data_IF_375832596894
#
_entry.id   IF_375832596894
#
_cell.length_a   1.000
_cell.length_b   1.000
_cell.length_c   1.000
_cell.angle_alpha   90.00
_cell.angle_beta   90.00
_cell.angle_gamma   90.00
#
_symmetry.space_group_name_H-M   'P 1'
#
loop_
_entity.id
_entity.type
_entity.pdbx_description
1 polymer ?
#
# COMPACT_ATOMS: atom_id res chain seq x y z
N UNK A 1 40.88 16.43 -28.35
CA UNK A 1 39.16 16.93 -27.45
C UNK A 1 39.05 18.36 -27.60
N UNK A 2 38.13 19.41 -27.26
CA UNK A 2 38.27 20.68 -26.67
C UNK A 2 37.76 20.02 -25.44
N UNK A 3 37.96 20.79 -24.58
CA UNK A 3 37.14 21.14 -23.34
C UNK A 3 35.85 21.79 -23.33
N UNK A 4 35.32 21.99 -24.25
CA UNK A 4 33.83 22.36 -24.35
C UNK A 4 33.57 20.95 -24.81
N UNK A 5 33.88 19.75 -25.62
CA UNK A 5 33.39 18.64 -25.68
C UNK A 5 33.29 17.85 -24.78
N UNK A 6 34.34 17.93 -23.77
CA UNK A 6 34.44 16.92 -22.52
C UNK A 6 32.76 18.10 -21.93
N UNK A 7 32.72 19.47 -21.05
CA UNK A 7 31.82 19.61 -20.48
C UNK A 7 30.45 19.28 -21.66
N UNK A 8 30.48 19.24 -22.46
CA UNK A 8 28.94 18.69 -23.17
C UNK A 8 28.59 17.58 -22.74
N UNK A 9 29.89 16.20 -23.23
CA UNK A 9 29.44 15.22 -22.45
C UNK A 9 29.28 15.31 -20.98
N UNK A 10 29.76 15.46 -20.09
CA UNK A 10 29.31 15.69 -18.86
C UNK A 10 28.01 16.23 -18.45
N UNK A 11 27.60 16.81 -19.27
CA UNK A 11 26.28 17.73 -18.94
C UNK A 11 25.42 16.65 -19.57
N UNK A 12 25.66 15.96 -20.72
CA UNK A 12 24.55 15.21 -20.85
C UNK A 12 24.60 13.91 -20.66
N UNK A 13 25.32 13.47 -19.66
CA UNK A 13 26.10 11.92 -18.90
C UNK A 13 25.10 12.18 -17.69
N UNK A 14 25.55 13.94 -16.92
CA UNK A 14 24.46 13.81 -15.67
C UNK A 14 22.47 14.20 -16.11
N UNK A 15 22.62 14.74 -17.22
CA UNK A 15 20.79 14.57 -17.49
C UNK A 15 20.47 13.31 -17.90
N UNK A 16 20.96 12.45 -18.01
CA UNK A 16 20.45 10.95 -18.51
C UNK A 16 20.58 9.96 -16.97
N UNK A 17 21.31 10.28 -16.24
CA UNK A 17 21.75 9.89 -15.23
C UNK A 17 20.12 9.89 -14.40
N UNK A 18 20.21 11.52 -14.14
CA UNK A 18 19.07 12.50 -13.29
C UNK A 18 17.73 12.05 -14.09
N UNK A 19 17.35 11.32 -15.11
CA UNK A 19 16.35 10.84 -15.76
C UNK A 19 16.33 9.33 -15.57
N UNK A 20 17.18 8.64 -15.11
CA UNK A 20 17.32 7.43 -14.45
C UNK A 20 16.60 7.19 -13.18
N UNK A 21 16.95 8.01 -12.55
CA UNK A 21 17.04 8.19 -10.99
C UNK A 21 15.19 8.20 -10.86
N UNK A 22 14.71 7.04 -9.54
CA UNK A 22 13.34 7.56 -9.34
C UNK A 22 13.53 8.47 -8.36
N UNK A 23 12.46 9.04 -8.32
CA UNK A 23 12.13 10.37 -7.83
C UNK A 23 10.60 10.01 -7.18
N UNK A 24 10.40 10.75 -5.97
CA UNK A 24 9.47 10.87 -5.30
C UNK A 24 7.99 10.62 -5.87
N UNK A 25 8.14 11.53 -7.07
CA UNK A 25 6.95 11.55 -7.78
C UNK A 25 6.68 10.54 -9.27
N UNK A 26 7.69 9.68 -9.13
CA UNK A 26 8.04 9.14 -10.14
C UNK A 26 6.74 7.92 -9.97
N UNK A 27 6.16 7.56 -10.94
CA UNK A 27 4.30 7.00 -10.86
C UNK A 27 4.25 5.67 -10.61
N UNK A 28 5.51 4.87 -10.71
CA UNK A 28 6.02 3.41 -10.01
C UNK A 28 6.01 3.11 -8.77
N UNK A 29 6.05 4.15 -8.17
CA UNK A 29 6.69 4.00 -6.83
C UNK A 29 4.98 4.03 -5.82
N UNK A 30 5.35 3.33 -5.23
CA UNK A 30 4.00 3.12 -4.36
C UNK A 30 3.34 4.55 -3.30
N UNK A 31 1.96 5.34 -3.43
CA UNK A 31 1.90 6.38 -2.97
C UNK A 31 1.15 6.00 -0.99
N UNK A 32 0.81 4.43 -1.08
CA UNK A 32 0.82 4.14 0.58
C UNK A 32 0.66 3.02 0.26
N UNK A 33 1.39 2.14 1.47
CA UNK A 33 1.59 0.56 1.91
C UNK A 33 1.59 0.71 3.40
N UNK A 34 0.87 -0.40 3.96
CA UNK A 34 0.82 -1.37 5.29
C UNK A 34 1.15 -2.10 5.96
N UNK A 35 2.08 -2.42 6.53
CA UNK A 35 1.92 -3.59 7.12
C UNK A 35 1.33 -3.86 8.82
N UNK A 36 0.47 -4.57 8.97
CA UNK A 36 -0.58 -4.10 10.11
C UNK A 36 -1.03 -5.99 10.06
N UNK A 37 -1.64 -6.20 11.47
CA UNK A 37 -2.29 -6.82 11.66
C UNK A 37 -3.64 -6.45 13.01
N UNK A 38 -3.92 -7.92 13.15
CA UNK A 38 -5.37 -7.70 14.74
C UNK A 38 -4.33 -9.05 15.26
N UNK A 39 -3.63 -8.11 16.93
CA UNK A 39 -3.05 -9.36 17.88
C UNK A 39 -3.65 -8.69 19.30
N UNK A 40 -3.47 -10.01 19.78
CA UNK A 40 -4.21 -9.02 21.50
C UNK A 40 -5.06 -8.42 21.69
N UNK A 41 -6.19 -8.23 20.74
CA UNK A 41 -7.06 -7.44 20.74
C UNK A 41 -7.27 -6.32 20.12
N UNK A 42 -5.88 -5.72 19.98
CA UNK A 42 -5.89 -4.50 19.27
C UNK A 42 -4.94 -4.72 17.91
N UNK A 43 -5.50 -3.40 17.04
CA UNK A 43 -4.51 -3.48 15.18
C UNK A 43 -3.44 -3.05 15.74
N UNK A 44 -2.50 -3.80 15.34
CA UNK A 44 -0.61 -3.76 15.59
C UNK A 44 -0.44 -3.19 13.86
N UNK A 45 -0.10 -1.54 14.31
CA UNK A 45 0.58 -1.09 12.74
C UNK A 45 2.28 -1.21 12.72
N UNK A 46 2.46 -2.36 12.18
CA UNK A 46 3.95 -2.64 12.43
C UNK A 46 5.21 -1.99 11.46
N UNK A 47 4.45 -1.27 10.17
CA UNK A 47 5.46 -0.16 9.36
C UNK A 47 4.06 0.17 8.25
N UNK A 48 4.41 1.59 8.09
CA UNK A 48 3.52 2.37 6.87
C UNK A 48 4.02 3.20 6.23
N UNK A 49 3.35 3.47 5.10
CA UNK A 49 4.18 4.97 4.39
C UNK A 49 2.67 5.85 3.92
N UNK A 50 2.48 7.07 3.87
CA UNK A 50 1.28 7.50 3.77
C UNK A 50 0.16 6.75 4.50
N UNK A 51 -0.14 6.41 5.52
CA UNK A 51 -1.05 5.90 6.66
C UNK A 51 -0.71 6.35 7.82
N UNK A 52 -2.07 7.02 7.81
CA UNK A 52 -2.07 8.35 9.37
C UNK A 52 -2.56 6.59 10.50
N UNK A 53 -3.19 5.86 10.15
CA UNK A 53 -4.16 5.21 11.21
C UNK A 53 -4.67 3.87 10.25
N UNK A 54 -4.66 2.80 11.17
CA UNK A 54 -5.77 1.31 10.68
C UNK A 54 -6.71 1.33 12.00
N UNK A 55 -8.33 1.25 11.55
CA UNK A 55 -9.07 0.77 12.81
C UNK A 55 -9.59 -0.38 12.06
N UNK A 56 -9.97 -0.98 13.00
CA UNK A 56 -10.97 -2.19 12.79
C UNK A 56 -12.15 -1.92 12.95
N UNK A 57 -13.12 -2.21 12.21
CA UNK A 57 -14.70 -1.91 12.21
C UNK A 57 -15.59 -3.26 12.30
N UNK A 58 -14.98 -4.45 11.95
CA UNK A 58 -15.36 -5.25 13.08
C UNK A 58 -14.75 -6.29 11.75
N UNK A 59 -14.85 -7.81 12.81
CA UNK A 59 -13.94 -8.92 12.63
C UNK A 59 -13.79 -9.33 11.09
N UNK A 60 -12.31 -8.89 10.97
CA UNK A 60 -12.10 -9.13 9.48
C UNK A 60 -12.53 -7.88 8.17
N UNK A 61 -12.74 -6.60 9.22
CA UNK A 61 -12.41 -5.58 8.70
C UNK A 61 -12.20 -4.34 8.98
N UNK A 62 -11.28 -3.72 7.86
CA UNK A 62 -10.63 -2.65 8.44
C UNK A 62 -10.50 -1.32 7.15
N UNK A 63 -10.38 -0.45 7.80
CA UNK A 63 -10.52 0.72 7.49
C UNK A 63 -8.91 1.45 7.73
N UNK A 64 -8.23 1.70 6.54
CA UNK A 64 -6.94 2.23 6.62
C UNK A 64 -7.11 3.86 6.36
N UNK A 65 -6.45 4.69 7.07
CA UNK A 65 -6.79 6.33 6.89
C UNK A 65 -5.47 6.53 6.20
N UNK A 66 -5.51 7.31 5.49
CA UNK A 66 -4.53 8.05 4.67
C UNK A 66 -3.72 9.41 5.38
N UNK A 67 -2.59 9.32 5.75
CA UNK A 67 -2.29 10.74 6.26
C UNK A 67 -2.03 11.58 5.21
N UNK A 68 -1.57 11.77 3.98
CA UNK A 68 -2.12 12.55 3.19
C UNK A 68 -2.88 12.09 2.28
N UNK A 69 -4.30 13.05 1.72
CA UNK A 69 -5.15 12.71 1.02
C UNK A 69 -4.76 12.33 -0.29
N UNK A 70 -5.11 11.92 -1.67
CA UNK A 70 -4.96 11.50 -2.79
C UNK A 70 -6.14 12.69 -3.67
N UNK A 71 -5.38 12.86 -4.95
CA UNK A 71 -5.94 13.54 -5.74
C UNK A 71 -7.62 13.15 -6.02
N UNK A 72 -7.71 11.83 -6.31
CA UNK A 72 -9.09 11.43 -6.26
C UNK A 72 -9.00 9.96 -5.97
N UNK A 73 -10.35 9.22 -6.06
CA UNK A 73 -10.32 8.01 -5.89
C UNK A 73 -9.87 7.01 -6.67
N UNK A 74 -9.33 7.12 -7.72
CA UNK A 74 -8.90 6.38 -9.11
C UNK A 74 -7.75 6.02 -8.85
N UNK A 75 -7.22 5.48 -7.77
CA UNK A 75 -5.74 4.47 -7.11
C UNK A 75 -6.33 3.02 -7.37
N UNK A 76 -5.14 2.39 -7.89
CA UNK A 76 -5.24 0.81 -7.52
C UNK A 76 -4.66 0.55 -6.23
N UNK A 77 -4.95 -0.76 -5.65
CA UNK A 77 -4.60 -1.51 -4.38
C UNK A 77 -4.45 -2.78 -4.81
N UNK A 78 -3.16 -3.47 -3.85
CA UNK A 78 -2.83 -4.78 -3.73
C UNK A 78 -2.94 -5.44 -2.19
N UNK A 79 -3.77 -6.11 -1.96
CA UNK A 79 -3.52 -6.75 -0.15
C UNK A 79 -3.79 -7.84 -0.47
N UNK A 80 -2.87 -8.85 0.50
CA UNK A 80 -2.95 -9.87 0.95
C UNK A 80 -2.75 -10.01 2.62
N UNK A 81 -3.79 -11.05 2.97
CA UNK A 81 -3.56 -11.88 4.57
C UNK A 81 -2.36 -12.76 4.63
N UNK A 82 -1.57 -13.11 6.02
CA UNK A 82 -1.18 -14.19 5.92
C UNK A 82 -1.99 -14.96 7.13
N UNK A 83 -2.15 -16.33 6.47
CA UNK A 83 -2.74 -17.18 7.45
C UNK A 83 -2.45 -17.15 8.97
N UNK A 84 -2.80 -16.95 10.21
CA UNK A 84 -2.25 -17.21 11.74
C UNK A 84 -2.92 -18.57 12.35
N UNK A 85 -2.91 -19.25 11.21
CA UNK A 85 -3.17 -20.72 11.71
C UNK A 85 -2.39 -21.67 10.57
N UNK A 86 -1.42 -22.59 11.62
CA UNK A 86 -0.69 -23.49 10.86
C UNK A 86 -1.10 -24.76 10.13
N UNK A 87 -2.36 -24.75 9.41
CA UNK A 87 -2.66 -25.53 8.58
C UNK A 87 -3.10 -25.75 7.27
N UNK A 88 -2.25 -24.65 6.65
CA UNK A 88 -2.38 -24.72 5.14
C UNK A 88 -3.26 -23.93 4.36
N UNK A 89 -4.15 -23.11 5.52
CA UNK A 89 -4.75 -21.81 5.65
C UNK A 89 -4.83 -21.13 4.81
N UNK A 90 -5.30 -20.09 3.78
CA UNK A 90 -4.59 -19.10 3.33
C UNK A 90 -5.95 -17.90 3.90
N UNK A 91 -5.09 -16.45 3.29
CA UNK A 91 -6.23 -15.18 3.65
C UNK A 91 -6.11 -14.63 2.72
N UNK A 92 -7.26 -13.54 2.37
CA UNK A 92 -7.27 -12.28 1.24
C UNK A 92 -7.78 -11.43 1.66
N UNK A 93 -7.09 -10.59 1.20
CA UNK A 93 -7.53 -8.46 1.39
C UNK A 93 -8.70 -8.40 0.04
N UNK A 94 -9.77 -8.18 0.20
CA UNK A 94 -10.32 -7.87 -0.80
C UNK A 94 -11.45 -6.59 0.04
N UNK A 95 -12.62 -6.56 -1.22
CA UNK A 95 -13.60 -5.09 -0.73
C UNK A 95 -14.82 -5.48 -1.64
N UNK A 96 -15.95 -5.32 -0.70
CA UNK A 96 -17.03 -5.48 -1.14
C UNK A 96 -18.07 -4.38 -1.92
N UNK A 97 -18.73 -4.23 -2.87
CA UNK A 97 -18.75 -2.79 -3.53
C UNK A 97 -20.44 -2.09 -2.84
N UNK A 98 -20.61 -3.11 -1.63
CA UNK A 98 -21.86 -1.93 -0.58
C UNK A 98 -21.61 -1.81 0.44
N UNK A 99 -20.20 -1.81 0.92
CA UNK A 99 -20.05 -1.66 2.21
C UNK A 99 -18.23 -1.20 2.47
N UNK A 100 -17.36 -1.81 1.76
CA UNK A 100 -16.20 -1.16 1.55
C UNK A 100 -15.93 -0.52 0.62
N UNK A 101 -15.80 1.26 0.70
CA UNK A 101 -15.26 2.45 -0.04
C UNK A 101 -13.89 2.28 -0.09
N UNK A 102 -13.34 3.13 -1.47
CA UNK A 102 -12.32 3.62 -1.61
C UNK A 102 -12.59 5.24 -1.45
N UNK A 103 -11.99 6.40 -0.86
CA UNK A 103 -12.24 7.50 -0.94
C UNK A 103 -10.43 8.00 -0.86
N UNK A 104 -10.53 9.29 -1.67
CA UNK A 104 -9.09 10.02 -1.34
C UNK A 104 -8.61 9.98 0.11
N UNK A 105 -9.03 9.79 1.20
CA UNK A 105 -8.90 10.06 2.79
C UNK A 105 -8.88 8.77 3.33
N UNK A 106 -9.23 7.62 2.83
CA UNK A 106 -9.76 5.96 3.01
C UNK A 106 -9.92 4.91 2.35
N UNK A 107 -9.25 3.62 2.59
CA UNK A 107 -9.74 2.25 1.94
C UNK A 107 -9.76 1.95 3.34
N UNK A 108 -11.46 1.36 3.14
CA UNK A 108 -11.67 0.23 3.89
C UNK A 108 -11.45 -1.09 2.60
N UNK A 109 -10.77 -2.05 3.62
CA UNK A 109 -10.76 -3.15 3.45
C UNK A 109 -11.41 -4.65 4.26
N UNK A 110 -11.70 -5.98 3.19
CA UNK A 110 -11.88 -6.85 4.26
C UNK A 110 -10.75 -8.64 4.48
N UNK A 111 -10.41 -8.91 5.76
CA UNK A 111 -9.67 -9.93 5.37
C UNK A 111 -10.56 -10.81 5.35
N UNK A 112 -10.68 -12.21 3.72
CA UNK A 112 -11.26 -13.30 4.02
C UNK A 112 -10.31 -14.35 3.99
N UNK A 113 -11.24 -15.39 4.70
CA UNK A 113 -10.95 -17.13 4.46
C UNK A 113 -10.77 -17.61 3.19
N UNK A 114 -9.90 -18.64 2.98
CA UNK A 114 -10.36 -19.59 1.85
C UNK A 114 -11.50 -19.93 1.39
N UNK A 115 -12.60 -20.20 2.55
CA UNK A 115 -13.98 -20.40 2.61
C UNK A 115 -14.65 -19.21 2.39
N UNK A 116 -14.37 -18.01 2.55
CA UNK A 116 -15.02 -16.66 2.26
C UNK A 116 -16.01 -16.14 2.86
N UNK A 117 -15.76 -16.40 3.99
CA UNK A 117 -15.92 -16.19 5.71
C UNK A 117 -14.93 -14.83 6.22
N UNK A 118 -15.49 -13.76 7.03
CA UNK A 118 -14.45 -12.98 7.30
C UNK A 118 -13.96 -12.83 8.77
N UNK A 119 -12.65 -12.90 8.44
CA UNK A 119 -11.62 -13.05 9.79
C UNK A 119 -10.48 -12.05 10.05
N UNK A 120 -10.45 -12.13 11.11
CA UNK A 120 -9.00 -11.41 11.65
C UNK A 120 -7.54 -12.15 11.36
N UNK A 121 -6.40 -11.39 11.15
CA UNK A 121 -5.25 -12.23 10.58
C UNK A 121 -4.31 -11.45 11.44
N UNK A 122 -3.31 -11.77 11.66
CA UNK A 122 -2.01 -11.58 12.65
C UNK A 122 -1.07 -10.30 11.72
N UNK A 123 -1.21 -10.69 10.25
CA UNK A 123 -0.85 -9.90 9.23
C UNK A 123 -1.66 -9.90 8.11
N UNK A 124 -1.41 -8.54 7.32
CA UNK A 124 -1.95 -7.89 6.69
C UNK A 124 -1.06 -6.88 5.65
N UNK A 125 -0.62 -6.75 4.32
CA UNK A 125 0.04 -6.34 3.58
C UNK A 125 -0.58 -5.45 2.51
N UNK A 126 -0.77 -4.41 2.25
CA UNK A 126 -1.50 -3.66 1.04
C UNK A 126 -0.11 -2.06 0.47
N UNK A 127 -1.02 -2.50 -0.42
CA UNK A 127 0.38 -1.36 -1.14
C UNK A 127 -0.54 -0.77 -2.35
N UNK A 128 -0.43 0.36 -2.61
CA UNK A 128 -1.18 1.21 -3.33
C UNK A 128 -0.87 2.43 -4.29
N UNK A 129 -0.97 2.12 -5.47
CA UNK A 129 -0.80 3.53 -6.45
C UNK A 129 -1.48 3.93 -7.10
N UNK A 130 -1.05 5.40 -6.99
CA UNK A 130 -2.06 6.45 -7.88
C UNK A 130 -1.10 7.46 -8.84
#
# INVERSE_FOLDING_TARGET
MSLVAQLSRLATRIGTEIKGLIRPDHPGLARAWANFGYVGSAVDLRAAHNVASVSRLAAGRYRITFATPFVDADYCWVATGRSNVATGTIRFSAARSTTEGKTTTTLDIVCITGAGSLADTTEINVVVYR
#
